data_IF_850544519334
#
_entry.id   IF_850544519334
#
_cell.length_a   1.000
_cell.length_b   1.000
_cell.length_c   1.000
_cell.angle_alpha   90.00
_cell.angle_beta   90.00
_cell.angle_gamma   90.00
#
_symmetry.space_group_name_H-M   'P 1'
#
loop_
_entity.id
_entity.type
_entity.pdbx_description
1 polymer ?
#
# COMPACT_ATOMS: atom_id res chain seq x y z
N UNK A 1 -18.20 22.41 -51.95
CA UNK A 1 -16.81 23.19 -52.01
C UNK A 1 -16.46 24.01 -50.54
N UNK A 2 -15.11 22.51 -50.05
CA UNK A 2 -13.93 23.37 -49.55
C UNK A 2 -13.39 22.23 -49.00
N UNK A 3 -12.04 22.17 -50.30
CA UNK A 3 -11.28 21.20 -50.45
C UNK A 3 -10.14 21.12 -48.84
N UNK A 4 -9.62 19.61 -48.37
CA UNK A 4 -8.32 19.83 -47.70
C UNK A 4 -7.37 18.23 -47.97
N UNK A 5 -6.87 18.89 -48.81
CA UNK A 5 -5.29 18.25 -49.19
C UNK A 5 -4.67 17.77 -47.81
N UNK A 6 -4.25 16.30 -47.84
CA UNK A 6 -2.85 15.83 -47.08
C UNK A 6 -2.19 14.86 -48.34
N UNK A 7 -1.23 15.06 -47.45
CA UNK A 7 0.17 15.03 -48.51
C UNK A 7 0.75 13.72 -48.92
N UNK A 8 0.89 13.48 -50.05
CA UNK A 8 1.20 11.94 -50.54
C UNK A 8 2.93 11.80 -50.28
N UNK A 9 3.67 11.30 -49.44
CA UNK A 9 4.43 10.77 -48.42
C UNK A 9 4.87 9.19 -49.48
N UNK A 10 5.43 8.85 -50.57
CA UNK A 10 6.27 7.93 -51.58
C UNK A 10 7.41 7.50 -50.37
N UNK A 11 7.53 6.71 -49.88
CA UNK A 11 8.57 5.49 -49.78
C UNK A 11 8.34 4.32 -49.01
N UNK A 12 8.24 3.14 -49.96
CA UNK A 12 7.81 1.91 -49.68
C UNK A 12 7.18 0.99 -48.83
N UNK A 13 6.50 0.53 -49.52
CA UNK A 13 5.64 -1.09 -48.72
C UNK A 13 5.07 -0.59 -46.93
N UNK A 14 3.64 -0.43 -47.16
CA UNK A 14 2.51 -1.50 -46.91
C UNK A 14 1.21 -0.68 -47.08
N UNK A 15 0.52 -1.30 -47.88
CA UNK A 15 -1.10 -0.92 -48.34
C UNK A 15 -1.77 -0.39 -46.84
N UNK A 16 -2.27 0.33 -46.48
CA UNK A 16 -3.08 0.68 -44.74
C UNK A 16 -4.64 0.84 -45.80
N UNK A 17 -5.43 0.34 -46.04
CA UNK A 17 -6.65 0.85 -46.49
C UNK A 17 -7.14 1.61 -45.33
N UNK A 18 -7.21 3.26 -46.28
CA UNK A 18 -8.23 4.33 -45.72
C UNK A 18 -9.48 4.16 -45.61
N UNK A 19 -10.20 3.40 -44.53
CA UNK A 19 -11.42 3.61 -44.21
C UNK A 19 -11.60 5.33 -43.86
N UNK A 20 -12.44 5.96 -44.72
CA UNK A 20 -13.31 7.15 -44.50
C UNK A 20 -14.05 6.95 -42.89
N UNK A 21 -13.59 7.57 -41.81
CA UNK A 21 -14.12 7.70 -40.62
C UNK A 21 -15.01 8.99 -40.93
N UNK A 22 -16.17 8.91 -40.52
CA UNK A 22 -16.74 9.67 -40.56
C UNK A 22 -17.68 10.78 -39.95
N UNK A 23 -16.77 10.71 -39.01
CA UNK A 23 -16.45 11.75 -38.26
C UNK A 23 -14.88 11.05 -36.94
N UNK A 24 -14.41 11.93 -36.29
CA UNK A 24 -13.09 11.81 -36.11
C UNK A 24 -13.65 11.05 -34.58
N UNK A 25 -12.79 10.19 -33.75
CA UNK A 25 -13.20 9.10 -32.77
C UNK A 25 -13.02 9.92 -31.34
N UNK A 26 -13.09 11.64 -31.47
CA UNK A 26 -13.08 12.37 -30.33
C UNK A 26 -13.93 13.65 -30.68
N UNK A 27 -14.39 14.42 -29.26
CA UNK A 27 -14.89 15.44 -29.28
C UNK A 27 -13.64 16.42 -28.35
N UNK A 28 -13.27 17.71 -28.91
CA UNK A 28 -12.28 19.15 -28.35
C UNK A 28 -13.21 20.11 -27.45
N UNK A 29 -12.58 20.81 -27.01
CA UNK A 29 -13.08 21.76 -26.54
C UNK A 29 -13.31 22.71 -28.02
N UNK A 30 -13.75 23.93 -27.30
CA UNK A 30 -14.15 25.07 -28.73
C UNK A 30 -12.89 25.63 -29.05
N UNK A 31 -12.02 25.91 -28.31
CA UNK A 31 -10.63 26.27 -28.66
C UNK A 31 -9.59 24.99 -29.16
N UNK A 32 -10.26 23.69 -29.17
CA UNK A 32 -9.57 22.72 -29.67
C UNK A 32 -8.08 22.08 -27.96
N UNK A 33 -8.03 22.65 -27.64
CA UNK A 33 -6.91 22.49 -26.22
C UNK A 33 -6.78 21.54 -25.36
N UNK A 34 -8.42 20.98 -25.25
CA UNK A 34 -8.88 19.90 -24.53
C UNK A 34 -9.40 18.90 -24.83
N UNK A 35 -8.99 17.52 -24.70
CA UNK A 35 -9.68 16.39 -25.15
C UNK A 35 -10.48 15.99 -24.40
N UNK A 36 -12.32 16.66 -24.78
CA UNK A 36 -13.40 16.38 -23.69
C UNK A 36 -13.82 14.77 -23.90
N UNK A 37 -13.54 13.79 -24.84
CA UNK A 37 -14.22 12.52 -24.72
C UNK A 37 -13.11 12.17 -26.14
N UNK A 38 -13.13 10.69 -25.87
CA UNK A 38 -12.90 9.70 -26.77
C UNK A 38 -13.73 9.25 -27.30
N UNK A 39 -14.45 8.77 -28.33
CA UNK A 39 -15.34 7.67 -28.82
C UNK A 39 -15.25 7.11 -30.06
N UNK A 40 -13.88 6.88 -30.34
CA UNK A 40 -13.46 5.14 -30.93
C UNK A 40 -13.73 4.24 -30.70
N UNK A 41 -14.18 2.98 -31.01
CA UNK A 41 -13.99 2.26 -30.55
C UNK A 41 -13.24 0.81 -30.37
N UNK A 42 -11.92 1.38 -31.29
CA UNK A 42 -10.79 0.76 -31.44
C UNK A 42 -9.87 0.57 -30.44
N UNK A 43 -9.12 -0.78 -29.47
CA UNK A 43 -8.63 -1.26 -28.95
C UNK A 43 -7.61 -0.45 -28.31
N UNK A 44 -6.95 0.72 -29.41
CA UNK A 44 -5.86 1.48 -29.40
C UNK A 44 -6.38 2.90 -29.88
N UNK A 45 -6.56 3.86 -29.02
CA UNK A 45 -6.74 5.14 -28.94
C UNK A 45 -5.28 5.83 -29.21
N UNK A 46 -4.90 6.35 -29.92
CA UNK A 46 -3.41 6.70 -30.73
C UNK A 46 -3.63 8.14 -31.05
N UNK A 47 -3.42 9.17 -30.12
CA UNK A 47 -3.54 10.31 -30.35
C UNK A 47 -2.43 10.69 -31.13
N UNK A 48 -1.29 10.44 -31.37
CA UNK A 48 -0.12 10.71 -32.43
C UNK A 48 -0.77 10.56 -34.07
N UNK A 49 -1.16 9.65 -33.90
CA UNK A 49 -2.33 9.30 -35.43
C UNK A 49 -2.76 10.17 -35.79
N UNK A 50 -3.56 11.80 -35.28
CA UNK A 50 -4.47 12.62 -35.26
C UNK A 50 -3.52 13.89 -35.47
N UNK A 51 -3.16 14.67 -36.27
CA UNK A 51 -2.50 15.65 -36.55
C UNK A 51 -3.85 16.68 -36.08
N UNK A 52 -5.35 16.84 -35.38
CA UNK A 52 -5.87 17.91 -34.57
C UNK A 52 -5.22 17.60 -33.52
N UNK A 53 -4.78 16.25 -32.97
CA UNK A 53 -4.18 16.07 -31.53
C UNK A 53 -3.45 16.65 -30.77
N UNK A 54 -2.21 17.29 -32.14
CA UNK A 54 -1.10 17.98 -31.60
C UNK A 54 -1.54 18.77 -31.00
N UNK A 55 -2.54 20.09 -30.78
CA UNK A 55 -2.54 21.13 -30.06
C UNK A 55 -3.09 20.82 -28.68
N UNK A 56 -3.58 19.47 -28.24
CA UNK A 56 -4.16 19.24 -27.11
C UNK A 56 -3.13 19.27 -26.26
N UNK A 57 -3.20 19.91 -25.50
CA UNK A 57 -2.45 20.21 -23.74
C UNK A 57 -3.43 19.46 -22.44
N UNK A 58 -5.08 19.33 -22.54
CA UNK A 58 -5.56 19.25 -21.98
C UNK A 58 -6.04 17.39 -21.90
N UNK A 59 -6.24 16.93 -20.96
CA UNK A 59 -7.15 15.21 -21.00
C UNK A 59 -8.17 15.82 -19.80
N UNK A 60 -8.95 16.06 -20.27
CA UNK A 60 -10.55 16.33 -19.22
C UNK A 60 -10.82 14.86 -18.32
N UNK A 61 -11.42 14.73 -17.15
CA UNK A 61 -11.79 14.24 -16.29
C UNK A 61 -12.89 12.96 -17.23
N UNK A 62 -12.67 12.06 -17.05
CA UNK A 62 -13.63 11.00 -18.14
C UNK A 62 -13.58 11.26 -19.18
N UNK A 63 -12.07 11.56 -19.84
CA UNK A 63 -12.37 11.98 -21.37
C UNK A 63 -11.91 10.34 -22.21
N UNK A 64 -11.57 9.12 -21.58
CA UNK A 64 -11.86 7.56 -21.67
C UNK A 64 -12.57 7.09 -20.65
N UNK A 65 -13.85 7.49 -20.15
CA UNK A 65 -14.70 6.62 -19.85
C UNK A 65 -15.73 5.82 -20.14
N UNK A 66 -15.69 4.99 -19.93
CA UNK A 66 -17.06 3.39 -20.46
C UNK A 66 -16.69 3.24 -21.47
N UNK A 67 -15.46 2.64 -22.25
CA UNK A 67 -14.84 2.30 -23.76
C UNK A 67 -14.64 1.48 -23.09
N UNK A 68 -15.02 -0.08 -23.30
CA UNK A 68 -14.82 -1.20 -22.31
C UNK A 68 -13.65 -1.80 -23.71
N UNK A 69 -13.86 -1.68 -24.98
CA UNK A 69 -13.30 -2.12 -26.25
C UNK A 69 -11.96 -1.46 -26.33
N UNK A 70 -11.63 -0.70 -25.33
CA UNK A 70 -10.47 0.22 -25.52
C UNK A 70 -9.24 -0.38 -24.09
N UNK A 71 -8.14 -0.82 -24.79
CA UNK A 71 -6.86 -1.31 -24.36
C UNK A 71 -5.87 -0.24 -23.59
N UNK A 72 -5.93 0.29 -25.18
CA UNK A 72 -4.32 1.26 -24.86
C UNK A 72 -4.33 2.61 -25.19
N UNK A 73 -4.14 3.79 -24.50
CA UNK A 73 -4.27 5.36 -24.87
C UNK A 73 -3.10 5.30 -25.32
N UNK A 74 -2.60 6.29 -26.16
CA UNK A 74 -0.89 6.86 -26.49
C UNK A 74 -1.07 8.04 -26.65
N UNK A 75 -0.34 8.88 -25.37
CA UNK A 75 -0.38 10.06 -25.25
C UNK A 75 0.37 11.54 -26.21
N UNK A 76 -0.57 11.96 -26.65
CA UNK A 76 0.78 13.16 -27.58
C UNK A 76 1.10 13.89 -26.92
N UNK A 77 2.71 14.32 -27.70
CA UNK A 77 3.83 15.17 -27.31
C UNK A 77 3.29 16.28 -26.32
N UNK A 78 2.25 16.90 -26.63
CA UNK A 78 2.22 18.27 -26.05
C UNK A 78 0.91 18.69 -24.83
N UNK A 79 0.33 17.07 -24.50
CA UNK A 79 -0.78 16.88 -23.47
C UNK A 79 0.43 17.27 -22.50
N UNK A 80 0.36 18.52 -21.52
CA UNK A 80 0.54 18.75 -19.80
C UNK A 80 -0.43 17.98 -19.27
N UNK A 81 -1.64 18.03 -18.47
CA UNK A 81 -2.32 17.86 -17.57
C UNK A 81 -3.34 17.05 -18.11
N UNK A 82 -3.69 16.09 -16.90
CA UNK A 82 -4.69 15.61 -16.66
C UNK A 82 -5.67 16.24 -15.88
N UNK A 83 -7.48 16.43 -16.09
CA UNK A 83 -7.89 16.48 -15.08
C UNK A 83 -8.60 15.43 -14.24
N UNK A 84 -8.53 15.52 -12.93
CA UNK A 84 -9.41 15.08 -11.95
C UNK A 84 -9.51 13.30 -12.33
N UNK A 85 -10.66 12.54 -12.36
CA UNK A 85 -10.72 11.14 -12.48
C UNK A 85 -10.38 10.02 -14.04
N UNK A 86 -8.96 10.55 -13.99
CA UNK A 86 -8.70 9.77 -15.64
C UNK A 86 -8.89 8.43 -15.72
N UNK A 87 -9.52 7.62 -16.67
CA UNK A 87 -9.30 6.35 -17.15
C UNK A 87 -10.04 5.30 -16.18
N UNK A 88 -10.84 6.51 -15.04
CA UNK A 88 -11.54 5.30 -13.75
C UNK A 88 -12.60 4.08 -14.66
N UNK A 89 -13.30 4.40 -15.52
CA UNK A 89 -14.23 3.41 -16.22
C UNK A 89 -13.63 2.50 -17.81
N UNK A 90 -12.46 2.26 -17.64
CA UNK A 90 -11.85 1.44 -18.46
C UNK A 90 -10.23 1.03 -18.56
N UNK A 91 -10.72 -0.45 -18.41
CA UNK A 91 -9.37 -1.11 -17.84
C UNK A 91 -8.56 -1.63 -18.84
N UNK A 92 -7.63 -0.57 -19.38
CA UNK A 92 -6.45 -0.01 -19.94
C UNK A 92 -5.04 -1.54 -19.63
N UNK A 93 -5.01 -2.19 -20.61
CA UNK A 93 -3.26 -3.12 -20.12
C UNK A 93 -2.33 -2.16 -20.22
N UNK A 94 -2.33 -0.99 -21.29
CA UNK A 94 -1.49 -0.03 -21.08
C UNK A 94 -1.86 1.27 -21.67
N UNK A 95 -0.89 2.40 -20.99
CA UNK A 95 -0.46 3.40 -21.53
C UNK A 95 0.43 4.18 -21.95
N UNK A 96 0.72 4.47 -23.51
CA UNK A 96 2.11 4.65 -23.81
C UNK A 96 1.73 6.33 -23.90
N UNK A 97 3.29 7.04 -23.95
CA UNK A 97 3.54 7.92 -24.30
C UNK A 97 4.74 8.47 -25.46
N UNK A 98 3.86 9.33 -26.05
CA UNK A 98 4.97 9.81 -27.17
C UNK A 98 6.13 10.30 -27.53
N UNK A 99 7.22 10.05 -27.90
CA UNK A 99 8.65 10.95 -28.31
C UNK A 99 8.93 11.81 -27.72
N UNK A 100 9.48 12.97 -27.06
CA UNK A 100 9.24 14.27 -27.41
C UNK A 100 7.75 14.76 -26.30
N UNK A 101 7.32 14.00 -25.08
CA UNK A 101 6.35 14.64 -23.97
C UNK A 101 7.83 14.99 -23.11
N UNK A 102 7.07 16.21 -22.52
CA UNK A 102 7.93 16.98 -21.63
C UNK A 102 7.70 16.63 -20.53
N UNK A 103 6.08 16.07 -20.04
CA UNK A 103 5.75 16.07 -18.83
C UNK A 103 5.27 14.80 -18.48
N UNK A 104 5.35 13.74 -19.01
CA UNK A 104 5.05 12.51 -18.42
C UNK A 104 5.80 11.90 -19.67
N UNK A 105 5.97 10.23 -18.89
CA UNK A 105 6.63 9.35 -19.39
C UNK A 105 6.23 7.62 -19.20
N UNK A 106 5.84 6.80 -20.03
CA UNK A 106 5.61 5.40 -19.23
C UNK A 106 7.39 4.66 -19.11
N UNK A 107 6.58 3.55 -18.46
CA UNK A 107 7.76 2.42 -17.94
C UNK A 107 6.56 1.10 -18.01
N UNK A 108 6.90 0.22 -19.39
CA UNK A 108 6.38 -1.04 -19.28
C UNK A 108 4.79 -0.59 -19.90
N UNK A 109 3.88 0.55 -19.87
CA UNK A 109 2.77 0.63 -19.99
C UNK A 109 2.52 1.39 -18.54
N UNK A 110 3.13 1.67 -17.56
CA UNK A 110 2.27 2.38 -16.52
C UNK A 110 2.62 4.26 -16.92
N UNK A 111 1.85 4.79 -16.13
CA UNK A 111 1.84 6.07 -16.68
C UNK A 111 2.70 7.11 -15.50
N UNK A 112 3.88 7.93 -15.70
CA UNK A 112 4.56 8.66 -14.81
C UNK A 112 4.68 10.11 -15.30
N UNK A 113 5.52 11.11 -13.85
CA UNK A 113 5.69 12.30 -14.75
C UNK A 113 7.22 11.89 -15.61
N UNK A 114 7.73 13.11 -16.54
CA UNK A 114 8.84 12.61 -17.42
C UNK A 114 9.86 12.51 -16.50
N UNK A 115 9.99 12.79 -15.42
CA UNK A 115 11.17 12.54 -14.54
C UNK A 115 11.13 11.17 -13.40
N UNK A 116 10.75 10.63 -13.73
CA UNK A 116 9.77 9.21 -13.11
C UNK A 116 9.51 9.38 -11.68
N UNK A 117 9.74 10.57 -11.03
CA UNK A 117 9.39 10.52 -9.29
C UNK A 117 8.32 10.40 -9.54
N UNK A 118 7.09 10.73 -10.63
CA UNK A 118 5.89 10.73 -9.98
C UNK A 118 4.88 9.63 -10.35
N UNK A 119 4.08 8.76 -10.04
CA UNK A 119 3.23 7.83 -10.92
C UNK A 119 2.19 7.71 -10.71
N UNK A 120 1.75 8.09 -12.18
CA UNK A 120 -0.04 9.15 -12.30
C UNK A 120 -1.02 7.78 -12.05
N UNK A 121 -0.45 6.43 -12.85
CA UNK A 121 -1.49 5.38 -13.33
C UNK A 121 -0.94 4.18 -13.25
N UNK A 122 -1.18 2.94 -12.70
CA UNK A 122 -1.24 1.62 -13.03
C UNK A 122 -2.33 1.20 -13.71
N UNK A 123 -2.71 0.60 -15.23
CA UNK A 123 -3.77 0.30 -16.03
C UNK A 123 -4.12 -0.82 -15.15
N UNK A 124 -5.82 -0.57 -15.30
CA UNK A 124 -6.74 -1.18 -14.19
C UNK A 124 -6.58 -3.13 -15.04
N UNK A 125 -6.12 -3.05 -16.45
CA UNK A 125 -6.40 -4.26 -17.26
C UNK A 125 -4.75 -4.56 -16.60
N UNK A 126 -4.11 -4.68 -16.64
CA UNK A 126 -2.68 -5.11 -16.68
C UNK A 126 -2.91 -6.39 -15.47
N UNK A 127 -2.65 -7.56 -16.02
CA UNK A 127 -2.69 -8.70 -15.67
C UNK A 127 -1.82 -9.50 -14.48
N UNK A 128 -0.74 -8.53 -14.46
CA UNK A 128 0.38 -8.67 -13.56
C UNK A 128 0.02 -8.71 -12.24
N UNK A 129 0.59 -9.95 -11.66
CA UNK A 129 -0.30 -10.17 -10.19
C UNK A 129 0.75 -9.33 -8.66
N UNK A 130 1.81 -9.04 -8.91
CA UNK A 130 2.48 -8.24 -8.33
C UNK A 130 3.32 -7.10 -9.00
N UNK A 131 3.63 -5.61 -8.51
CA UNK A 131 4.09 -4.32 -8.87
C UNK A 131 5.53 -3.93 -7.79
N UNK A 132 6.69 -3.70 -8.58
CA UNK A 132 7.80 -3.07 -8.00
C UNK A 132 7.48 -1.49 -8.34
N UNK A 133 7.51 -0.90 -7.63
CA UNK A 133 7.35 0.98 -7.74
C UNK A 133 8.71 1.10 -8.24
N UNK A 134 9.14 1.50 -9.25
CA UNK A 134 10.88 2.15 -9.39
C UNK A 134 11.22 2.89 -8.29
N UNK A 135 12.94 2.83 -7.75
CA UNK A 135 13.67 3.28 -7.27
C UNK A 135 13.47 4.71 -7.56
N UNK A 136 13.07 5.97 -7.22
CA UNK A 136 13.42 7.28 -7.54
C UNK A 136 11.40 7.62 -7.83
N UNK A 137 10.84 6.98 -7.63
CA UNK A 137 9.58 7.20 -7.47
C UNK A 137 9.61 7.71 -6.10
N UNK A 138 9.18 9.21 -6.16
CA UNK A 138 9.03 9.77 -4.66
C UNK A 138 7.24 10.14 -4.39
N UNK A 139 6.58 9.96 -5.48
CA UNK A 139 5.09 10.27 -4.96
C UNK A 139 3.80 9.24 -5.69
N UNK A 140 3.28 9.03 -5.57
CA UNK A 140 1.73 8.41 -6.11
C UNK A 140 0.58 9.13 -5.96
N UNK A 141 0.03 9.09 -7.07
CA UNK A 141 -0.91 9.73 -7.37
C UNK A 141 -2.65 9.28 -7.39
N UNK A 142 -3.76 10.18 -7.27
CA UNK A 142 -4.88 9.99 -7.02
C UNK A 142 -5.33 8.93 -7.86
N UNK A 143 -5.81 8.17 -6.89
CA UNK A 143 -6.40 6.47 -7.68
C UNK A 143 -5.97 5.94 -8.42
N UNK A 144 -4.08 6.08 -8.50
CA UNK A 144 -3.16 5.07 -9.20
C UNK A 144 -3.27 4.00 -9.42
N UNK A 145 -3.34 3.37 -8.27
CA UNK A 145 -4.02 1.62 -8.39
C UNK A 145 -5.57 1.84 -8.29
N UNK A 146 -6.50 2.08 -8.51
CA UNK A 146 -7.76 2.18 -7.59
C UNK A 146 -8.40 1.11 -8.60
N UNK A 147 -9.41 0.70 -7.79
CA UNK A 147 -10.09 -0.91 -8.13
C UNK A 147 -9.24 -2.21 -8.72
N UNK A 148 -7.88 -2.10 -8.60
CA UNK A 148 -7.20 -3.03 -9.98
C UNK A 148 -7.36 -4.33 -9.40
N UNK A 149 -7.48 -5.32 -10.16
CA UNK A 149 -8.11 -6.95 -9.95
C UNK A 149 -7.50 -7.54 -9.80
N UNK A 150 -6.04 -7.49 -10.39
CA UNK A 150 -5.15 -8.14 -10.51
C UNK A 150 -4.02 -8.62 -9.43
N UNK A 151 -2.93 -7.75 -9.22
CA UNK A 151 -2.49 -7.02 -7.97
C UNK A 151 -2.76 -7.79 -7.15
N UNK A 152 -1.61 -8.88 -6.38
CA UNK A 152 -1.57 -9.30 -4.93
C UNK A 152 -0.60 -8.93 -4.39
N UNK A 153 0.77 -8.44 -5.06
CA UNK A 153 1.79 -8.02 -4.27
C UNK A 153 1.99 -6.22 -4.63
N UNK A 154 2.42 -5.36 -3.77
CA UNK A 154 3.05 -4.49 -4.40
C UNK A 154 4.01 -3.72 -3.30
N UNK A 155 5.43 -3.56 -4.21
CA UNK A 155 6.88 -3.45 -3.50
C UNK A 155 6.56 -1.81 -3.47
N UNK A 156 7.05 -0.99 -2.49
CA UNK A 156 7.57 0.47 -2.54
C UNK A 156 8.88 0.72 -2.85
N UNK A 157 9.85 1.59 -2.72
CA UNK A 157 10.70 1.95 -3.05
C UNK A 157 11.10 1.95 -1.92
N UNK A 158 12.35 1.67 -1.46
CA UNK A 158 13.46 1.56 -0.38
C UNK A 158 13.90 2.46 0.17
N UNK A 159 13.85 3.56 -0.82
CA UNK A 159 14.22 5.17 -0.28
C UNK A 159 13.91 6.23 -0.95
N UNK A 160 13.35 7.33 -0.60
CA UNK A 160 13.37 8.58 -1.49
C UNK A 160 11.50 8.61 -1.83
N UNK A 161 10.64 8.10 -1.11
CA UNK A 161 9.16 7.57 -1.32
C UNK A 161 8.89 8.87 0.03
N UNK A 162 7.78 9.89 -0.47
CA UNK A 162 8.02 11.06 -0.12
C UNK A 162 6.19 11.36 0.70
N UNK A 163 5.11 11.01 -0.34
CA UNK A 163 4.42 11.19 -0.65
C UNK A 163 3.04 10.20 -1.01
N UNK A 164 1.78 10.03 -0.63
CA UNK A 164 0.68 9.78 -1.18
C UNK A 164 -0.26 10.71 -1.19
N UNK A 165 -0.86 11.06 -2.58
CA UNK A 165 -1.94 12.15 -2.67
C UNK A 165 -3.10 12.02 -2.39
N UNK A 166 -4.04 12.61 -1.91
CA UNK A 166 -5.38 12.32 -1.00
C UNK A 166 -6.21 11.48 -1.23
N UNK A 167 -6.61 10.63 -2.91
CA UNK A 167 -7.67 10.39 -3.05
C UNK A 167 -7.14 9.13 -3.82
N UNK A 168 -7.37 8.01 -3.08
CA UNK A 168 -7.98 6.70 -3.10
C UNK A 168 -6.86 5.86 -3.86
N UNK A 169 -5.77 6.26 -3.67
CA UNK A 169 -5.06 6.01 -4.97
C UNK A 169 -4.27 4.38 -4.85
N UNK A 170 -4.97 3.51 -3.71
CA UNK A 170 -4.95 1.87 -3.48
C UNK A 170 -6.51 1.39 -3.29
N UNK A 171 -7.09 2.26 -3.32
CA UNK A 171 -8.65 1.69 -2.74
C UNK A 171 -8.91 0.78 -3.85
N UNK A 172 -10.06 -0.38 -2.84
CA UNK A 172 -10.55 -1.70 -4.29
C UNK A 172 -9.51 -2.01 -4.81
N UNK A 173 -8.05 -2.39 -4.40
CA UNK A 173 -7.79 -3.48 -5.18
C UNK A 173 -8.22 -4.89 -4.33
N UNK A 174 -8.77 -5.49 -5.69
CA UNK A 174 -9.05 -6.51 -4.90
C UNK A 174 -8.59 -7.58 -4.44
N UNK A 175 -7.23 -8.08 -4.83
CA UNK A 175 -6.40 -9.27 -4.73
C UNK A 175 -5.29 -9.12 -3.96
N UNK A 176 -4.87 -7.76 -3.69
CA UNK A 176 -3.71 -7.39 -2.62
C UNK A 176 -3.53 -8.02 -1.53
N UNK A 177 -2.92 -8.67 -1.42
CA UNK A 177 -2.19 -9.87 -0.06
C UNK A 177 -1.37 -8.89 1.24
N UNK A 178 -0.20 -8.52 0.39
CA UNK A 178 0.61 -8.11 0.89
C UNK A 178 1.29 -6.93 0.17
N UNK A 179 1.58 -5.82 1.22
CA UNK A 179 2.60 -4.64 0.55
C UNK A 179 3.81 -4.68 1.59
N UNK A 180 5.05 -4.57 0.73
CA UNK A 180 6.14 -4.75 1.22
C UNK A 180 7.17 -2.91 1.05
N UNK A 181 7.67 -3.43 2.10
CA UNK A 181 8.69 -2.03 2.01
C UNK A 181 8.23 -0.39 2.67
N UNK A 182 6.68 -0.52 2.88
CA UNK A 182 5.61 0.73 3.37
C UNK A 182 6.20 1.33 4.40
N UNK A 183 7.29 0.44 5.19
CA UNK A 183 7.87 0.79 6.66
C UNK A 183 9.13 1.49 6.27
N UNK A 184 9.56 1.90 4.67
CA UNK A 184 10.88 2.30 4.89
C UNK A 184 10.25 3.55 4.05
N UNK A 185 8.79 3.82 4.15
CA UNK A 185 8.37 5.33 3.20
C UNK A 185 8.60 6.11 4.31
N UNK A 186 8.57 7.36 3.70
CA UNK A 186 8.94 9.00 4.63
C UNK A 186 7.86 9.64 4.88
N UNK A 187 6.80 8.86 4.43
CA UNK A 187 5.03 9.72 4.52
C UNK A 187 5.14 10.08 6.14
N UNK A 188 4.22 11.03 6.16
CA UNK A 188 3.62 11.40 7.22
C UNK A 188 2.44 11.47 7.65
N UNK A 189 1.44 10.94 6.72
CA UNK A 189 -0.18 10.76 7.12
C UNK A 189 -0.33 9.34 5.53
N UNK A 190 -1.43 8.51 6.05
CA UNK A 190 -1.90 7.83 5.23
C UNK A 190 -3.02 8.48 4.72
N UNK A 191 -3.30 8.70 3.37
CA UNK A 191 -4.36 9.82 3.17
C UNK A 191 -5.83 9.18 3.36
N UNK A 192 -7.02 9.74 2.72
CA UNK A 192 -8.68 9.10 3.27
C UNK A 192 -8.38 8.01 2.03
N UNK A 193 -9.41 6.89 2.36
CA UNK A 193 -9.64 5.79 1.43
C UNK A 193 -8.41 5.30 0.90
N UNK A 194 -6.41 5.46 1.23
CA UNK A 194 -6.09 5.05 0.36
C UNK A 194 -5.69 3.86 0.46
N UNK A 195 -5.60 2.47 1.43
CA UNK A 195 -5.74 1.11 1.08
C UNK A 195 -7.49 0.61 1.23
N UNK A 196 -8.58 1.76 1.03
CA UNK A 196 -9.94 0.71 1.83
C UNK A 196 -10.88 0.46 0.44
N UNK A 197 -11.30 -1.13 1.07
CA UNK A 197 -11.40 -2.24 0.28
C UNK A 197 -10.51 -2.92 -0.46
N UNK A 198 -9.11 -2.80 0.07
CA UNK A 198 -8.65 -3.72 -0.03
C UNK A 198 -8.82 -5.15 0.57
N UNK A 199 -9.81 -5.63 0.74
CA UNK A 199 -10.42 -7.03 1.31
C UNK A 199 -9.46 -8.01 1.59
N UNK A 200 -8.20 -8.62 0.74
CA UNK A 200 -7.71 -9.18 1.00
C UNK A 200 -6.33 -9.50 1.68
N UNK A 201 -6.09 -7.77 1.92
CA UNK A 201 -4.27 -7.47 2.67
C UNK A 201 -4.79 -8.00 3.97
N UNK A 202 -3.39 -9.00 4.13
CA UNK A 202 -3.31 -9.94 5.38
C UNK A 202 -1.97 -9.34 5.93
N UNK A 203 -1.15 -8.02 5.55
CA UNK A 203 0.00 -7.50 6.01
C UNK A 203 0.34 -6.47 5.40
N UNK A 204 0.60 -5.37 6.23
CA UNK A 204 1.61 -4.03 6.01
C UNK A 204 1.96 -4.20 6.88
N UNK A 205 3.28 -3.61 6.98
CA UNK A 205 4.41 -2.46 7.97
C UNK A 205 4.47 -1.02 7.99
N UNK A 206 3.88 -0.42 9.24
CA UNK A 206 3.99 1.13 8.89
C UNK A 206 5.36 2.12 8.88
N UNK A 207 5.31 3.35 8.18
CA UNK A 207 6.15 3.61 8.55
C UNK A 207 6.95 4.54 9.95
N UNK A 208 7.79 4.29 10.20
CA UNK A 208 8.12 4.99 11.79
C UNK A 208 8.16 6.48 11.89
N UNK A 209 7.74 7.41 10.33
CA UNK A 209 6.96 8.93 10.30
C UNK A 209 6.06 9.20 10.33
N UNK A 210 5.25 7.92 10.43
CA UNK A 210 3.79 7.95 10.17
C UNK A 210 3.22 8.78 11.63
N UNK A 211 2.47 10.24 10.99
CA UNK A 211 1.75 10.80 12.38
C UNK A 211 0.39 10.94 12.49
N UNK A 212 -0.46 10.72 11.01
CA UNK A 212 -1.64 10.36 11.24
C UNK A 212 -1.76 9.47 9.91
N UNK A 213 -2.96 8.83 10.70
CA UNK A 213 -3.88 7.25 9.76
C UNK A 213 -5.45 8.72 9.65
N UNK A 214 -5.86 8.94 8.09
CA UNK A 214 -6.69 9.38 7.78
C UNK A 214 -8.06 8.16 8.37
N UNK A 215 -9.32 9.27 7.60
CA UNK A 215 -10.76 8.74 7.73
C UNK A 215 -10.50 7.36 6.53
N UNK A 216 -11.35 6.33 6.77
CA UNK A 216 -11.30 4.95 5.74
C UNK A 216 -10.02 4.57 5.24
N UNK A 217 -8.70 5.14 5.75
CA UNK A 217 -7.69 4.72 5.39
C UNK A 217 -7.56 3.00 4.88
N UNK A 218 -7.61 2.14 6.03
CA UNK A 218 -7.67 0.78 6.04
C UNK A 218 -9.52 0.41 6.07
N UNK A 219 -9.84 1.25 5.42
CA UNK A 219 -11.89 0.42 5.59
C UNK A 219 -11.89 -0.86 5.04
N UNK A 220 -12.33 -1.75 5.45
CA UNK A 220 -13.22 -2.87 4.86
C UNK A 220 -11.99 -4.02 4.54
N UNK A 221 -10.71 -3.65 4.94
CA UNK A 221 -9.49 -4.62 4.58
C UNK A 221 -9.48 -6.20 5.60
N UNK A 222 -10.80 -6.81 5.34
CA UNK A 222 -11.47 -7.87 5.99
C UNK A 222 -10.71 -8.93 6.39
N UNK A 223 -9.49 -9.21 5.82
CA UNK A 223 -8.65 -10.06 6.08
C UNK A 223 -7.52 -9.77 6.55
N UNK A 224 -6.45 -8.18 6.74
CA UNK A 224 -5.99 -7.78 7.64
C UNK A 224 -6.01 -8.32 9.70
N UNK A 225 -5.16 -9.56 10.04
CA UNK A 225 -4.96 -10.19 10.92
C UNK A 225 -4.99 -9.64 12.44
N UNK A 226 -3.81 -8.17 11.77
CA UNK A 226 -3.38 -7.71 12.78
C UNK A 226 -2.86 -6.26 12.39
N UNK A 227 -3.01 -5.02 13.12
CA UNK A 227 -1.81 -4.00 12.36
C UNK A 227 -1.14 -3.51 13.58
N UNK A 228 0.13 -2.75 13.73
CA UNK A 228 1.39 -1.89 14.33
C UNK A 228 1.18 -0.56 13.95
N UNK A 229 0.67 0.17 15.19
CA UNK A 229 0.66 1.96 15.17
C UNK A 229 1.78 1.90 15.73
N UNK A 230 2.45 3.02 14.83
CA UNK A 230 3.93 3.30 15.20
C UNK A 230 3.75 4.62 16.70
N UNK A 231 4.77 4.61 17.31
CA UNK A 231 4.93 5.25 18.60
C UNK A 231 4.96 6.85 17.93
N UNK A 232 5.13 7.14 16.67
CA UNK A 232 4.85 8.56 16.15
C UNK A 232 3.26 8.91 15.64
N UNK A 233 2.51 7.91 15.63
CA UNK A 233 0.61 8.44 15.49
C UNK A 233 0.29 9.37 16.01
N UNK A 234 -0.11 10.05 15.74
CA UNK A 234 -0.94 11.01 17.11
C UNK A 234 -2.69 11.31 16.83
N UNK A 235 -2.87 11.08 15.57
CA UNK A 235 -4.48 10.85 15.59
C UNK A 235 -4.33 9.65 14.21
N UNK A 236 -5.81 9.45 14.60
CA UNK A 236 -6.70 7.91 13.12
C UNK A 236 -8.06 8.24 13.41
N UNK A 237 -8.20 8.13 11.98
CA UNK A 237 -9.66 9.10 11.44
C UNK A 237 -10.87 8.13 10.99
N UNK A 238 -11.80 8.74 11.20
CA UNK A 238 -13.09 8.30 10.95
C UNK A 238 -13.03 7.28 10.11
N UNK A 239 -13.27 5.75 10.57
CA UNK A 239 -13.38 4.50 10.34
C UNK A 239 -12.44 4.32 9.86
N UNK A 240 -11.45 4.30 9.97
CA UNK A 240 -9.59 4.09 9.61
C UNK A 240 -9.50 2.43 9.30
N UNK A 241 -9.90 2.04 10.45
CA UNK A 241 -9.97 0.35 10.64
C UNK A 241 -11.32 -0.34 10.30
N UNK A 242 -12.11 0.59 9.90
CA UNK A 242 -13.85 -0.19 10.01
C UNK A 242 -13.77 -1.64 9.09
N UNK A 243 -14.57 -2.39 9.63
CA UNK A 243 -14.96 -3.61 8.53
C UNK A 243 -13.81 -4.41 8.70
N UNK A 244 -12.89 -4.60 9.24
CA UNK A 244 -11.26 -5.76 9.44
C UNK A 244 -11.92 -6.39 10.09
N UNK A 245 -12.72 -7.70 9.36
CA UNK A 245 -13.25 -9.11 10.49
C UNK A 245 -12.32 -9.72 11.14
N UNK A 246 -11.20 -9.96 10.53
CA UNK A 246 -10.25 -10.84 10.88
C UNK A 246 -9.31 -9.98 11.61
N UNK A 247 -9.66 -9.24 12.16
CA UNK A 247 -8.35 -8.42 13.30
C UNK A 247 -8.34 -8.74 14.49
N UNK A 248 -7.87 -9.29 15.11
CA UNK A 248 -7.62 -9.95 16.48
C UNK A 248 -6.44 -8.79 17.44
N UNK A 249 -5.67 -8.69 16.77
CA UNK A 249 -4.77 -7.84 17.36
C UNK A 249 -4.28 -6.36 16.78
N UNK A 250 -4.52 -5.17 18.06
CA UNK A 250 -3.85 -4.22 17.61
C UNK A 250 -2.57 -3.40 18.56
N UNK A 251 -1.53 -3.44 17.92
CA UNK A 251 -0.43 -3.18 18.72
C UNK A 251 -0.29 -1.54 18.66
N UNK A 252 -0.04 -0.70 19.77
CA UNK A 252 0.16 0.58 19.81
C UNK A 252 1.73 0.60 20.22
N UNK A 253 2.28 1.31 19.72
CA UNK A 253 3.76 1.86 20.34
C UNK A 253 3.71 3.10 20.69
N UNK A 254 2.55 3.99 21.04
CA UNK A 254 2.58 5.28 21.49
C UNK A 254 2.60 5.00 23.18
N UNK A 255 3.16 5.83 23.66
CA UNK A 255 2.82 5.82 25.51
C UNK A 255 1.71 6.99 25.89
N UNK A 256 1.71 7.91 24.43
CA UNK A 256 0.59 8.43 24.32
C UNK A 256 -0.47 8.11 23.72
N UNK A 257 -1.62 7.45 23.71
CA UNK A 257 -2.61 6.82 23.39
C UNK A 257 -3.24 7.85 21.96
N UNK A 258 -3.09 7.58 20.97
CA UNK A 258 -3.47 8.31 19.70
C UNK A 258 -4.74 8.77 19.89
N UNK A 259 -5.24 10.01 19.61
CA UNK A 259 -6.66 10.10 19.48
C UNK A 259 -7.66 9.85 18.37
N UNK A 260 -8.51 9.30 18.93
CA UNK A 260 -9.14 8.44 17.89
C UNK A 260 -10.91 9.50 17.67
N UNK A 261 -11.05 9.72 16.05
CA UNK A 261 -11.32 10.78 15.79
C UNK A 261 -13.23 10.32 16.13
N UNK A 262 -13.65 9.41 16.08
CA UNK A 262 -14.76 9.00 16.70
C UNK A 262 -14.70 6.98 17.24
N UNK A 263 -15.73 6.57 17.72
CA UNK A 263 -15.74 5.30 18.47
C UNK A 263 -16.00 4.30 16.53
N UNK A 264 -16.15 4.92 15.74
CA UNK A 264 -16.36 3.89 14.23
C UNK A 264 -14.85 3.54 13.75
N UNK A 265 -13.76 3.91 14.73
CA UNK A 265 -12.21 3.79 14.28
C UNK A 265 -12.34 2.34 13.59
N UNK A 266 -12.60 1.28 14.86
CA UNK A 266 -12.49 0.08 15.03
C UNK A 266 -13.66 -0.73 14.85
N UNK A 267 -14.86 0.18 14.32
CA UNK A 267 -16.17 -0.08 14.22
C UNK A 267 -16.17 -1.54 13.55
N UNK A 268 -17.03 -2.55 13.71
CA UNK A 268 -17.38 -4.14 13.43
C UNK A 268 -18.98 -4.25 13.25
N UNK A 269 -19.51 -4.55 12.55
CA UNK A 269 -21.02 -5.29 12.66
C UNK A 269 -21.58 -6.79 13.03
N UNK A 270 -21.97 -6.98 13.72
CA UNK A 270 -22.45 -8.26 14.05
C UNK A 270 -21.70 -9.05 15.02
N UNK A 271 -21.56 -10.18 14.68
CA UNK A 271 -20.75 -11.04 16.17
C UNK A 271 -18.99 -10.66 15.95
N UNK A 272 -18.74 -9.77 16.84
CA UNK A 272 -17.80 -9.11 16.72
C UNK A 272 -16.55 -10.29 17.61
N UNK A 273 -15.18 -10.69 17.04
CA UNK A 273 -14.46 -12.03 18.04
C UNK A 273 -13.53 -11.32 18.94
N UNK A 274 -13.15 -11.66 20.19
CA UNK A 274 -12.37 -11.30 21.26
C UNK A 274 -11.41 -10.47 20.39
N UNK A 275 -10.96 -9.18 20.49
CA UNK A 275 -9.90 -8.49 20.33
C UNK A 275 -8.94 -8.35 20.90
N UNK A 276 -7.66 -8.12 20.71
CA UNK A 276 -6.82 -7.55 22.00
C UNK A 276 -5.98 -6.65 21.59
N UNK A 277 -5.82 -5.41 22.70
CA UNK A 277 -4.96 -3.61 22.05
C UNK A 277 -3.96 -3.90 23.20
N UNK A 278 -2.69 -4.68 22.38
CA UNK A 278 -1.23 -4.18 23.03
C UNK A 278 -0.99 -2.58 23.16
N UNK A 279 -0.10 -2.13 24.65
CA UNK A 279 0.10 -1.10 24.84
C UNK A 279 0.87 -1.34 25.22
N UNK A 280 1.99 0.12 25.93
CA UNK A 280 3.15 0.08 26.29
C UNK A 280 2.99 -0.20 28.01
N UNK A 281 3.90 -0.87 28.56
CA UNK A 281 3.77 -1.42 30.26
C UNK A 281 3.33 0.13 30.75
N UNK A 282 2.43 -0.13 31.31
CA UNK A 282 2.70 1.58 32.14
C UNK A 282 1.13 2.44 31.82
N UNK A 283 1.12 2.50 30.40
CA UNK A 283 0.04 3.37 29.41
C UNK A 283 -1.13 2.94 29.28
N UNK A 284 -1.40 1.30 30.09
CA UNK A 284 -2.50 0.40 30.23
C UNK A 284 -3.74 1.40 30.42
N UNK A 285 -3.43 2.05 31.48
CA UNK A 285 -4.56 3.10 32.30
C UNK A 285 -5.13 4.01 31.31
N UNK A 286 -4.20 4.86 30.05
CA UNK A 286 -4.28 5.78 29.66
C UNK A 286 -5.10 5.35 28.07
N UNK A 287 -4.78 4.14 27.33
CA UNK A 287 -5.90 3.45 26.63
C UNK A 287 -6.66 3.24 27.09
N UNK A 288 -7.11 2.59 28.56
CA UNK A 288 -8.37 2.02 29.17
C UNK A 288 -9.23 3.38 29.38
N UNK A 289 -8.93 4.18 29.67
CA UNK A 289 -9.80 6.18 29.26
C UNK A 289 -10.05 6.81 27.82
N UNK A 290 -9.15 6.06 27.26
CA UNK A 290 -9.67 7.06 25.47
C UNK A 290 -10.07 5.92 24.16
N UNK A 291 -9.77 4.78 24.91
CA UNK A 291 -9.89 3.78 23.84
C UNK A 291 -10.91 2.46 24.17
N UNK A 292 -11.13 2.69 25.54
CA UNK A 292 -12.75 1.73 25.36
C UNK A 292 -13.94 1.95 25.60
N UNK A 293 -14.16 3.53 25.21
CA UNK A 293 -15.26 3.72 25.09
C UNK A 293 -15.58 3.11 23.41
N UNK A 294 -14.56 2.35 22.62
CA UNK A 294 -15.12 1.52 21.72
C UNK A 294 -15.56 0.06 21.81
N UNK A 295 -15.62 -0.26 23.39
CA UNK A 295 -16.32 -1.92 23.66
C UNK A 295 -15.49 -2.66 23.11
N UNK A 296 -14.15 -3.01 21.71
CA UNK A 296 -14.09 -3.36 21.16
C UNK A 296 -12.33 -4.21 21.40
N UNK A 297 -11.54 -3.92 22.84
CA UNK A 297 -10.50 -4.48 22.90
C UNK A 297 -10.51 -4.91 24.20
N UNK A 298 -10.16 -5.94 24.91
CA UNK A 298 -9.45 -6.45 25.71
C UNK A 298 -7.81 -5.50 25.59
N UNK A 299 -7.63 -4.20 26.67
CA UNK A 299 -6.66 -3.78 26.50
C UNK A 299 -5.48 -4.30 27.48
N UNK A 300 -4.74 -5.05 27.39
CA UNK A 300 -3.39 -5.44 27.52
C UNK A 300 -2.29 -5.09 27.70
N UNK A 301 -1.93 -5.07 28.61
CA UNK A 301 -0.12 -4.55 29.38
C UNK A 301 0.65 -5.56 28.71
N UNK A 302 1.05 -5.39 27.35
CA UNK A 302 2.04 -6.19 26.97
C UNK A 302 3.58 -5.89 26.16
N UNK A 303 2.91 -4.80 25.80
CA UNK A 303 3.97 -3.92 24.52
C UNK A 303 5.05 -3.46 25.79
N UNK A 304 6.58 -4.15 26.20
CA UNK A 304 7.45 -3.64 27.00
C UNK A 304 8.06 -2.45 25.69
N UNK A 305 7.53 -0.83 26.18
CA UNK A 305 8.90 -0.69 25.33
C UNK A 305 9.89 -0.38 26.62
N UNK A 306 10.76 -1.74 26.11
CA UNK A 306 12.09 -1.91 26.29
C UNK A 306 13.02 -0.77 26.15
N UNK A 307 12.66 0.54 26.95
CA UNK A 307 13.49 1.56 27.27
C UNK A 307 15.18 0.10 27.97
N UNK A 308 16.02 0.36 27.39
CA UNK A 308 16.89 -1.15 28.13
C UNK A 308 17.31 -0.43 29.68
N UNK A 309 16.41 -0.10 30.36
CA UNK A 309 16.83 -0.31 31.62
C UNK A 309 15.53 -1.27 32.66
N UNK A 310 16.09 -2.46 32.52
CA UNK A 310 15.19 -3.72 33.24
C UNK A 310 13.94 -3.92 33.16
N UNK A 311 13.62 -4.92 33.00
CA UNK A 311 12.33 -6.02 32.41
C UNK A 311 12.18 -7.10 31.86
N UNK A 312 11.57 -8.01 33.19
CA UNK A 312 10.56 -7.95 33.91
C UNK A 312 9.02 -8.79 33.39
N UNK A 313 9.16 -10.03 32.76
CA UNK A 313 8.42 -11.17 32.87
C UNK A 313 6.93 -11.14 31.91
N UNK A 314 7.03 -11.85 30.67
CA UNK A 314 6.21 -12.08 30.02
C UNK A 314 5.37 -13.97 30.53
N UNK A 315 4.03 -13.61 30.59
CA UNK A 315 3.02 -14.62 31.33
C UNK A 315 3.00 -15.95 30.81
N UNK A 316 2.15 -16.29 31.72
CA UNK A 316 1.60 -17.91 31.93
C UNK A 316 1.16 -19.30 30.44
N UNK A 317 2.13 -19.67 29.70
CA UNK A 317 2.21 -21.35 30.19
C UNK A 317 3.15 -21.91 31.03
N UNK A 318 2.72 -22.83 31.88
CA UNK A 318 3.07 -23.29 33.07
C UNK A 318 4.72 -23.88 33.18
N UNK A 319 5.67 -24.00 32.22
CA UNK A 319 6.88 -24.52 31.82
C UNK A 319 7.55 -23.18 31.06
N UNK A 320 7.47 -22.39 30.08
CA UNK A 320 8.68 -21.78 29.57
C UNK A 320 7.96 -20.45 29.26
N UNK A 321 8.55 -19.48 29.06
CA UNK A 321 8.50 -17.78 28.90
C UNK A 321 9.80 -17.17 28.62
N UNK A 322 9.87 -16.51 27.34
CA UNK A 322 10.87 -15.65 26.55
C UNK A 322 10.83 -14.17 26.83
N UNK A 323 12.05 -13.48 26.93
CA UNK A 323 11.90 -12.39 26.74
C UNK A 323 13.39 -11.71 26.28
N UNK A 324 13.98 -10.47 26.06
CA UNK A 324 15.05 -10.04 25.57
C UNK A 324 15.32 -8.66 27.02
N UNK A 325 16.46 -8.56 27.20
CA UNK A 325 16.99 -8.22 28.10
C UNK A 325 18.59 -7.68 28.07
N UNK A 326 18.82 -6.86 28.11
CA UNK A 326 20.39 -6.20 27.33
C UNK A 326 20.87 -6.72 26.40
N UNK A 327 20.04 -6.60 25.11
CA UNK A 327 20.39 -7.98 23.85
C UNK A 327 21.04 -9.29 24.40
N UNK A 328 20.42 -9.65 25.31
CA UNK A 328 20.54 -11.23 25.46
C UNK A 328 18.84 -11.48 25.34
N UNK A 329 18.97 -12.50 24.95
CA UNK A 329 17.56 -13.45 25.32
C UNK A 329 17.72 -13.90 26.47
N UNK A 330 16.34 -14.01 26.91
CA UNK A 330 16.35 -14.47 28.57
C UNK A 330 14.58 -15.23 28.47
N UNK A 331 15.05 -16.66 29.13
CA UNK A 331 13.99 -17.87 29.44
C UNK A 331 13.60 -18.08 30.78
N UNK A 332 12.49 -18.08 31.38
CA UNK A 332 11.82 -18.57 32.15
C UNK A 332 11.75 -19.99 32.21
N UNK A 333 12.41 -20.52 32.39
CA UNK A 333 11.90 -22.09 32.20
C UNK A 333 12.06 -22.96 33.90
N UNK A 334 10.50 -23.67 33.79
CA UNK A 334 10.88 -23.97 35.14
C UNK A 334 11.27 -25.94 35.36
N UNK A 335 11.78 -26.31 34.42
CA UNK A 335 12.68 -27.45 34.50
C UNK A 335 14.07 -27.12 34.14
N UNK A 336 14.96 -26.87 35.43
CA UNK A 336 16.36 -26.39 35.75
C UNK A 336 17.17 -27.33 34.74
N UNK A 337 17.96 -26.31 34.24
CA UNK A 337 19.28 -27.35 33.81
C UNK A 337 19.20 -27.78 31.64
N UNK A 338 18.26 -27.42 31.24
CA UNK A 338 17.94 -28.19 30.19
C UNK A 338 18.76 -27.40 28.64
N UNK A 339 19.99 -27.55 27.37
CA UNK A 339 20.40 -26.84 26.56
C UNK A 339 19.31 -26.39 25.72
N UNK A 340 18.93 -25.18 25.59
CA UNK A 340 18.26 -24.69 24.59
C UNK A 340 18.73 -24.14 23.84
N UNK A 341 18.10 -24.34 22.66
CA UNK A 341 18.90 -23.64 21.21
C UNK A 341 17.23 -22.41 20.46
N UNK A 342 17.71 -21.67 20.07
CA UNK A 342 17.28 -20.51 19.43
C UNK A 342 17.43 -20.15 18.24
N UNK A 343 16.35 -19.98 17.08
CA UNK A 343 16.13 -19.96 15.89
C UNK A 343 15.32 -18.56 15.38
N UNK A 344 15.50 -17.52 15.71
CA UNK A 344 15.27 -15.96 15.00
C UNK A 344 14.39 -16.35 13.71
N UNK A 345 13.50 -15.95 13.24
CA UNK A 345 13.33 -15.73 12.00
C UNK A 345 12.48 -14.46 11.69
N UNK A 346 12.83 -13.39 10.84
CA UNK A 346 12.50 -12.41 9.89
C UNK A 346 10.76 -12.93 9.41
N UNK A 347 9.69 -11.93 9.48
CA UNK A 347 8.17 -12.26 8.90
C UNK A 347 8.19 -12.80 7.69
N UNK A 348 9.34 -12.63 6.91
CA UNK A 348 8.92 -13.47 5.64
C UNK A 348 9.75 -14.62 5.92
N UNK A 349 9.80 -15.50 6.94
CA UNK A 349 10.63 -16.70 7.89
C UNK A 349 12.14 -16.95 7.31
N UNK A 350 12.77 -15.98 7.29
CA UNK A 350 14.18 -16.56 6.56
C UNK A 350 14.64 -16.56 8.09
N UNK A 351 16.04 -17.31 7.94
CA UNK A 351 16.64 -17.48 9.60
C UNK A 351 17.30 -16.68 9.46
N UNK A 352 17.36 -15.38 10.30
CA UNK A 352 18.27 -14.06 10.95
C UNK A 352 19.44 -14.79 11.86
N UNK A 353 19.46 -15.39 12.94
CA UNK A 353 19.87 -15.66 13.70
C UNK A 353 19.64 -16.74 13.99
N UNK A 354 20.76 -17.65 14.84
CA UNK A 354 21.09 -18.57 15.87
C UNK A 354 21.77 -18.49 17.18
N UNK A 355 20.59 -19.09 18.43
CA UNK A 355 21.16 -19.14 19.54
C UNK A 355 21.25 -20.40 20.00
N UNK A 356 22.77 -20.69 21.05
CA UNK A 356 22.59 -22.05 21.29
C UNK A 356 22.43 -21.65 23.28
N UNK A 357 23.00 -20.46 24.33
CA UNK A 357 22.79 -20.59 25.33
C UNK A 357 21.85 -19.02 25.73
N UNK A 358 21.41 -19.02 26.97
CA UNK A 358 20.79 -18.22 27.12
C UNK A 358 21.25 -17.00 27.59
N UNK A 359 22.81 -16.84 27.33
CA UNK A 359 23.36 -15.57 27.36
C UNK A 359 24.12 -15.06 26.08
N UNK A 360 23.74 -15.35 25.14
CA UNK A 360 23.91 -15.26 23.93
C UNK A 360 23.48 -13.83 23.48
N UNK A 361 23.89 -12.87 22.52
CA UNK A 361 23.70 -11.28 22.43
C UNK A 361 22.76 -11.43 20.57
N UNK A 362 21.65 -11.00 20.74
CA UNK A 362 21.15 -10.70 19.81
C UNK A 362 21.95 -9.75 18.80
N UNK A 363 22.29 -10.01 17.47
CA UNK A 363 22.05 -8.87 16.38
C UNK A 363 21.50 -7.67 16.89
N UNK A 364 21.87 -6.29 17.19
CA UNK A 364 21.09 -5.12 17.25
C UNK A 364 21.07 -4.44 16.00
N UNK A 365 20.95 -5.09 14.91
CA UNK A 365 20.75 -4.45 13.78
C UNK A 365 19.48 -4.96 13.42
N UNK A 366 18.31 -6.14 14.57
CA UNK A 366 17.58 -6.57 14.34
C UNK A 366 16.18 -5.78 14.88
N UNK A 367 15.33 -4.88 13.68
CA UNK A 367 14.12 -4.36 14.36
C UNK A 367 12.94 -4.77 13.49
N UNK A 368 12.18 -5.24 14.52
CA UNK A 368 10.72 -5.91 13.78
C UNK A 368 9.94 -6.71 14.98
N UNK A 369 9.13 -7.39 13.70
CA UNK A 369 9.21 -8.91 14.57
C UNK A 369 9.11 -9.68 13.55
N UNK A 370 9.63 -10.99 14.94
CA UNK A 370 10.66 -11.87 14.46
C UNK A 370 9.41 -13.15 15.45
N UNK A 371 9.77 -14.47 14.37
CA UNK A 371 9.34 -15.40 15.01
C UNK A 371 10.32 -16.31 15.51
N UNK A 372 10.32 -16.70 17.14
CA UNK A 372 11.60 -17.26 17.94
C UNK A 372 11.10 -18.57 17.86
N UNK A 373 11.63 -19.91 17.29
CA UNK A 373 11.79 -21.22 17.28
C UNK A 373 12.53 -21.21 18.72
N UNK A 374 11.95 -22.15 19.64
CA UNK A 374 12.73 -22.52 20.88
C UNK A 374 12.69 -23.96 20.96
N UNK A 375 13.78 -24.68 20.98
CA UNK A 375 13.89 -26.07 20.80
C UNK A 375 15.12 -26.81 22.24
N UNK A 376 13.98 -27.50 23.27
CA UNK A 376 14.60 -28.28 24.24
C UNK A 376 15.55 -29.44 23.61
N UNK A 377 16.05 -29.93 24.33
CA UNK A 377 17.02 -31.28 23.58
C UNK A 377 15.66 -32.24 24.17
N UNK A 378 15.51 -32.93 22.77
CA UNK A 378 14.44 -34.21 23.32
C UNK A 378 13.29 -33.84 23.15
N UNK A 379 13.04 -32.68 22.71
CA UNK A 379 11.35 -31.93 22.93
C UNK A 379 10.66 -31.13 21.16
N UNK A 380 9.47 -31.04 21.25
CA UNK A 380 8.98 -30.52 19.76
C UNK A 380 9.44 -29.37 20.14
N UNK A 381 9.61 -28.71 19.03
CA UNK A 381 9.77 -26.72 18.93
C UNK A 381 8.41 -26.03 19.32
N UNK A 382 9.17 -25.25 20.22
CA UNK A 382 7.62 -24.36 20.69
C UNK A 382 8.56 -22.57 19.26
N UNK A 383 7.06 -22.53 19.24
CA UNK A 383 6.86 -21.39 18.55
C UNK A 383 6.82 -19.43 19.38
N UNK A 384 7.51 -18.62 19.13
CA UNK A 384 7.14 -17.18 20.10
C UNK A 384 6.97 -16.19 18.89
N UNK A 385 6.28 -15.15 19.02
CA UNK A 385 6.86 -13.92 18.31
C UNK A 385 6.85 -12.90 19.16
N UNK A 386 8.04 -12.40 18.55
CA UNK A 386 8.89 -11.09 19.66
C UNK A 386 9.04 -9.83 18.55
N UNK A 387 9.11 -8.82 19.46
CA UNK A 387 9.56 -7.77 18.62
C UNK A 387 11.22 -7.29 18.79
N UNK A 388 12.29 -7.23 18.72
CA UNK A 388 13.43 -7.56 18.73
C UNK A 388 14.09 -5.66 18.00
#
# INVERSE_FOLDING_TARGET
MKTKFYLLVLCCSMIATATVWSQDPFVLSADGDTLKRWTGEDPIADMTAYPTLENVTKIASGAFNGISTLKKVIISKNVTTFEGYYFTGTPLDSVGVASGNGYFSDIDGVLFNWGKTYLFYYPRGKTATSYTIPEGVEKIGNIAFYQHQYLKKITFPTTGFNEIMIDQAFWGIANLDTIENFEKTQITSIPENTFGGCWHLKSIALPNTLTEIKANAFNDCQYLPSITIPASVTSIGDKAFYGIWALLTVESHNTVAPTLENDSVFALKGNIPARNLYVPKGYVNTYQTNWVNTGKFNVNGAIQEIILTSIGELNNQSDMAIWVKDNKFQVKDNEYGSELSFNIFNSTGQLVQSLSNLSETIDQNLKGLYIVNVKRAGEAIKSFKIML
#
